data_IF_211703000361
#
_entry.id   IF_211703000361
#
_cell.length_a   1.000
_cell.length_b   1.000
_cell.length_c   1.000
_cell.angle_alpha   90.00
_cell.angle_beta   90.00
_cell.angle_gamma   90.00
#
_symmetry.space_group_name_H-M   'P 1'
#
loop_
_entity.id
_entity.type
_entity.pdbx_description
1 polymer ?
#
# COMPACT_ATOMS: atom_id res chain seq x y z
N UNK A 1 -53.10 -16.26 18.75
CA UNK A 1 -52.10 -16.83 18.44
C UNK A 1 -51.03 -16.14 17.71
N UNK A 2 -51.97 -16.01 16.41
CA UNK A 2 -50.68 -15.81 15.19
C UNK A 2 -50.25 -14.23 15.52
N UNK A 3 -51.20 -13.42 15.64
CA UNK A 3 -50.76 -11.90 15.82
C UNK A 3 -49.66 -11.53 16.50
N UNK A 4 -49.88 -12.06 17.81
CA UNK A 4 -48.44 -11.84 18.55
C UNK A 4 -47.16 -12.66 17.78
N UNK A 5 -47.37 -13.72 17.41
CA UNK A 5 -46.12 -13.91 16.59
C UNK A 5 -45.13 -13.72 15.40
N UNK A 6 -46.45 -12.99 14.68
CA UNK A 6 -46.35 -12.21 14.04
C UNK A 6 -45.24 -11.02 14.29
N UNK A 7 -45.62 -10.10 15.20
CA UNK A 7 -44.89 -9.15 15.82
C UNK A 7 -43.79 -9.25 16.28
N UNK A 8 -43.49 -10.74 17.54
CA UNK A 8 -42.16 -11.05 17.37
C UNK A 8 -41.23 -11.00 16.22
N UNK A 9 -41.74 -11.96 14.96
CA UNK A 9 -40.91 -11.93 13.92
C UNK A 9 -40.36 -10.56 12.94
N UNK A 10 -41.74 -10.15 13.25
CA UNK A 10 -41.08 -8.53 12.76
C UNK A 10 -40.11 -7.66 13.18
N UNK A 11 -40.04 -7.73 14.43
CA UNK A 11 -38.94 -7.37 15.44
C UNK A 11 -38.18 -7.77 15.30
N UNK A 12 -37.64 -9.27 15.45
CA UNK A 12 -36.50 -10.22 15.14
C UNK A 12 -36.09 -9.86 14.24
N UNK A 13 -36.52 -9.74 12.84
CA UNK A 13 -36.59 -9.20 11.34
C UNK A 13 -35.91 -7.82 11.59
N UNK A 14 -36.11 -7.06 11.96
CA UNK A 14 -35.84 -5.56 11.83
C UNK A 14 -34.78 -5.58 12.77
N UNK A 15 -34.89 -6.15 14.19
CA UNK A 15 -33.24 -6.14 14.84
C UNK A 15 -32.12 -6.72 13.89
N UNK A 16 -32.47 -8.07 13.23
CA UNK A 16 -31.35 -8.40 12.61
C UNK A 16 -30.85 -7.72 11.75
N UNK A 17 -31.61 -7.18 11.18
CA UNK A 17 -31.08 -6.00 9.67
C UNK A 17 -30.82 -4.91 10.49
N UNK A 18 -30.32 -4.71 11.65
CA UNK A 18 -30.11 -3.39 12.09
C UNK A 18 -28.64 -4.10 12.16
N UNK A 19 -28.97 -4.91 13.08
CA UNK A 19 -27.49 -5.50 13.49
C UNK A 19 -26.29 -5.62 12.50
N UNK A 20 -26.91 -6.09 11.27
CA UNK A 20 -26.48 -6.74 10.05
C UNK A 20 -25.82 -5.19 9.79
N UNK A 21 -26.41 -4.09 9.48
CA UNK A 21 -26.29 -2.64 9.42
C UNK A 21 -24.89 -2.03 10.08
N UNK A 22 -25.26 -2.67 11.45
CA UNK A 22 -23.56 -1.62 12.46
C UNK A 22 -22.96 -2.61 12.15
N UNK A 23 -23.18 -3.93 11.94
CA UNK A 23 -22.03 -4.42 11.99
C UNK A 23 -21.06 -4.38 10.68
N UNK A 24 -21.75 -4.16 9.28
CA UNK A 24 -21.11 -4.01 8.09
C UNK A 24 -20.71 -2.08 8.64
N UNK A 25 -21.18 -1.40 9.05
CA UNK A 25 -21.07 -0.04 8.86
C UNK A 25 -19.29 -0.11 9.94
N UNK A 26 -19.40 -1.01 10.71
CA UNK A 26 -18.05 -1.29 11.94
C UNK A 26 -17.29 -1.78 11.54
N UNK A 27 -17.17 -2.78 10.49
CA UNK A 27 -16.15 -3.19 9.17
C UNK A 27 -15.36 -1.92 8.63
N UNK A 28 -16.51 -1.03 8.27
CA UNK A 28 -16.13 0.26 7.19
C UNK A 28 -15.33 0.89 7.73
N UNK A 29 -15.88 1.19 8.99
CA UNK A 29 -14.88 2.23 9.83
C UNK A 29 -13.62 1.70 10.58
N UNK A 30 -13.54 0.18 10.53
CA UNK A 30 -12.36 -0.09 10.74
C UNK A 30 -11.41 -0.21 9.76
N UNK A 31 -11.74 -0.61 8.87
CA UNK A 31 -10.58 -0.01 7.39
C UNK A 31 -10.59 1.38 7.22
N UNK A 32 -11.40 1.93 7.12
CA UNK A 32 -11.00 3.35 7.25
C UNK A 32 -9.84 3.47 8.19
N UNK A 33 -9.76 3.31 9.75
CA UNK A 33 -9.05 3.39 10.69
C UNK A 33 -7.88 2.97 10.58
N UNK A 34 -7.88 1.74 10.22
CA UNK A 34 -6.49 1.30 10.09
C UNK A 34 -5.27 2.04 8.70
N UNK A 35 -6.36 1.97 7.67
CA UNK A 35 -5.69 3.02 6.36
C UNK A 35 -5.44 4.26 6.87
N UNK A 36 -6.22 4.74 7.79
CA UNK A 36 -5.68 6.78 8.44
C UNK A 36 -4.48 6.14 8.89
N UNK A 37 -4.49 5.16 10.03
CA UNK A 37 -3.10 5.23 10.74
C UNK A 37 -1.82 5.07 9.75
N UNK A 38 -2.27 3.77 8.96
CA UNK A 38 -1.17 3.79 7.72
C UNK A 38 -0.71 4.97 6.91
N UNK A 39 -1.35 5.84 6.15
CA UNK A 39 -1.24 6.68 5.93
C UNK A 39 -0.69 7.79 6.30
N UNK A 40 -0.85 7.96 7.88
CA UNK A 40 -0.24 8.94 9.06
C UNK A 40 1.39 8.33 8.92
N UNK A 41 1.41 7.46 9.23
CA UNK A 41 2.55 6.63 9.37
C UNK A 41 3.19 6.57 8.03
N UNK A 42 2.95 6.47 6.88
CA UNK A 42 3.98 6.40 5.48
C UNK A 42 3.89 8.11 5.90
N UNK A 43 3.26 9.26 5.52
CA UNK A 43 3.70 10.68 5.55
C UNK A 43 4.90 10.82 6.91
N UNK A 44 4.72 10.28 7.59
CA UNK A 44 5.85 10.68 8.58
C UNK A 44 7.14 9.87 8.62
N UNK A 45 7.08 8.80 7.78
CA UNK A 45 8.06 8.20 7.20
C UNK A 45 8.62 8.52 6.44
N UNK A 46 7.43 9.16 5.30
CA UNK A 46 7.88 9.80 4.15
C UNK A 46 9.35 11.20 4.23
N UNK A 47 8.70 11.47 5.72
CA UNK A 47 9.36 13.04 5.90
C UNK A 47 10.80 12.79 6.80
N UNK A 48 10.54 11.73 7.22
CA UNK A 48 12.44 11.27 7.76
C UNK A 48 13.18 10.24 7.13
N UNK A 49 12.49 9.77 5.75
CA UNK A 49 13.59 9.02 4.58
C UNK A 49 14.27 10.01 4.28
N UNK A 50 15.69 9.77 4.19
CA UNK A 50 16.52 10.17 3.98
C UNK A 50 16.48 9.97 2.49
N UNK A 51 16.83 11.61 2.25
CA UNK A 51 16.64 12.40 0.17
C UNK A 51 17.57 11.30 -0.39
N UNK A 52 16.27 10.94 -1.62
CA UNK A 52 17.48 9.88 -2.69
C UNK A 52 18.10 10.55 -3.35
N UNK A 53 19.33 10.01 -2.79
CA UNK A 53 20.81 10.87 -3.41
C UNK A 53 20.70 10.24 -4.87
N UNK A 54 20.34 10.79 -5.96
CA UNK A 54 20.49 10.55 -7.52
C UNK A 54 21.71 10.67 -7.87
N UNK A 55 22.23 9.44 -7.96
CA UNK A 55 23.66 8.59 -8.69
C UNK A 55 23.92 9.57 -9.60
N UNK A 56 24.54 10.68 -9.61
CA UNK A 56 24.66 11.64 -10.72
C UNK A 56 26.17 10.49 -11.08
N UNK A 57 25.73 9.66 -12.17
CA UNK A 57 27.24 9.58 -13.10
C UNK A 57 27.40 10.99 -13.44
N UNK A 58 28.92 11.53 -13.18
CA UNK A 58 29.59 12.42 -13.76
C UNK A 58 29.71 12.79 -15.33
N UNK A 59 28.57 13.46 -16.00
CA UNK A 59 28.83 13.20 -17.32
C UNK A 59 30.08 14.31 -18.12
N UNK A 60 30.47 14.83 -17.09
CA UNK A 60 32.09 15.69 -16.81
C UNK A 60 33.14 14.93 -16.74
N UNK A 61 32.91 13.08 -16.42
CA UNK A 61 33.54 12.06 -17.25
C UNK A 61 33.70 11.84 -18.71
N UNK A 62 33.90 12.41 -19.30
CA UNK A 62 33.64 12.73 -20.85
C UNK A 62 33.48 11.01 -20.92
N UNK A 63 32.74 10.92 -22.05
CA UNK A 63 32.82 9.88 -23.53
C UNK A 63 34.06 9.04 -23.17
N UNK A 64 34.43 8.42 -21.76
CA UNK A 64 35.47 7.08 -21.69
C UNK A 64 34.61 6.48 -22.68
N UNK A 65 35.43 6.15 -24.09
CA UNK A 65 35.34 4.94 -24.42
C UNK A 65 35.56 3.62 -24.24
N UNK A 66 35.06 3.03 -24.34
CA UNK A 66 34.92 1.27 -23.06
C UNK A 66 36.33 1.21 -23.64
N UNK A 67 37.13 0.60 -22.87
CA UNK A 67 38.63 0.19 -22.72
C UNK A 67 38.44 -0.95 -23.47
N UNK A 68 38.23 -1.79 -24.73
CA UNK A 68 38.25 -2.48 -25.20
C UNK A 68 39.88 -3.25 -25.58
N UNK A 69 39.79 -3.92 -25.32
CA UNK A 69 40.93 -4.87 -25.20
C UNK A 69 40.75 -6.81 -25.30
N UNK A 70 41.71 -7.04 -26.61
CA UNK A 70 41.99 -8.75 -26.13
C UNK A 70 43.09 -8.88 -25.62
N UNK A 71 42.93 -10.02 -24.39
CA UNK A 71 44.39 -10.98 -24.05
C UNK A 71 44.65 -11.96 -24.44
N UNK A 72 44.09 -12.50 -25.56
CA UNK A 72 44.42 -13.92 -26.62
C UNK A 72 43.73 -14.64 -26.01
N UNK A 73 43.00 -14.40 -24.77
CA UNK A 73 42.10 -15.48 -24.42
C UNK A 73 40.57 -15.08 -24.15
N UNK A 74 40.35 -13.99 -24.47
CA UNK A 74 38.89 -13.12 -24.80
C UNK A 74 38.95 -11.74 -24.80
N UNK A 75 38.17 -11.03 -25.27
CA UNK A 75 37.57 -9.49 -25.71
C UNK A 75 37.40 -9.03 -23.91
N UNK A 76 37.94 -8.11 -23.18
CA UNK A 76 37.83 -7.49 -22.08
C UNK A 76 37.22 -5.73 -22.60
N UNK A 77 35.45 -6.12 -21.74
CA UNK A 77 35.65 -4.42 -21.97
C UNK A 77 35.48 -3.73 -20.35
N UNK A 78 36.03 -2.70 -20.24
CA UNK A 78 36.06 -1.98 -19.33
C UNK A 78 34.96 -1.10 -19.12
N UNK A 79 33.80 -0.57 -18.65
CA UNK A 79 32.73 0.15 -18.59
C UNK A 79 32.48 1.05 -17.51
#
# INVERSE_FOLDING_TARGET
>A
MQSIRSLFLTIAGIAFTLMAFVFTASLGLALIGIASVVMIGMTIAARLAPKPVRATVNRNRQQREPRVWNDGRGTIIDM
#
